data_IF_167283354904
#
_entry.id   IF_167283354904
#
_cell.length_a   1.000
_cell.length_b   1.000
_cell.length_c   1.000
_cell.angle_alpha   90.00
_cell.angle_beta   90.00
_cell.angle_gamma   90.00
#
_symmetry.space_group_name_H-M   'P 1'
#
loop_
_entity.id
_entity.type
_entity.pdbx_description
1 polymer ?
#
# COMPACT_ATOMS: atom_id res chain seq x y z
N UNK A 1 -2.64 -41.20 37.06
CA UNK A 1 -2.18 -41.44 35.68
C UNK A 1 -3.30 -40.94 34.85
N UNK A 2 -4.92 -41.30 35.28
CA UNK A 2 -5.70 -40.60 33.97
C UNK A 2 -5.49 -39.12 34.05
N UNK A 3 -5.72 -38.44 35.15
CA UNK A 3 -5.61 -36.85 35.46
C UNK A 3 -4.83 -36.37 34.63
N UNK A 4 -3.25 -37.07 34.85
CA UNK A 4 -2.28 -36.38 34.25
C UNK A 4 -1.88 -36.61 32.67
N UNK A 5 -2.93 -37.50 31.86
CA UNK A 5 -3.06 -37.65 30.51
C UNK A 5 -3.82 -36.94 29.95
N UNK A 6 -4.79 -36.47 30.48
CA UNK A 6 -6.25 -35.21 30.35
C UNK A 6 -5.50 -34.23 30.47
N UNK A 7 -4.61 -33.60 31.46
CA UNK A 7 -3.66 -32.27 31.38
C UNK A 7 -2.85 -31.87 30.55
N UNK A 8 -2.04 -33.10 30.32
CA UNK A 8 -0.97 -33.18 29.08
C UNK A 8 -1.75 -32.75 27.60
N UNK A 9 -2.95 -33.16 27.42
CA UNK A 9 -4.00 -33.73 26.27
C UNK A 9 -4.88 -32.05 26.04
N UNK A 10 -4.58 -31.51 26.94
CA UNK A 10 -5.78 -29.72 27.19
C UNK A 10 -4.49 -29.09 26.45
N UNK A 11 -3.27 -29.73 27.57
CA UNK A 11 -1.91 -28.24 26.98
C UNK A 11 -1.76 -28.26 25.53
N UNK A 12 -1.78 -29.46 24.99
CA UNK A 12 -1.33 -30.16 23.47
C UNK A 12 -2.04 -29.23 22.72
N UNK A 13 -3.46 -30.00 23.08
CA UNK A 13 -5.04 -28.81 22.21
C UNK A 13 -4.70 -27.20 22.28
N UNK A 14 -4.25 -26.77 23.32
CA UNK A 14 -4.28 -25.46 23.52
C UNK A 14 -2.64 -24.80 22.72
N UNK A 15 -2.12 -25.42 22.23
CA UNK A 15 -1.02 -25.19 21.94
C UNK A 15 -1.37 -24.85 20.05
N UNK A 16 -1.89 -26.33 19.68
CA UNK A 16 -2.52 -26.00 18.48
C UNK A 16 -3.76 -25.10 18.25
N UNK A 17 -4.33 -24.91 19.18
CA UNK A 17 -5.42 -23.44 18.75
C UNK A 17 -4.74 -22.28 19.05
N UNK A 18 -3.72 -22.05 19.56
CA UNK A 18 -2.93 -20.81 19.64
C UNK A 18 -1.97 -20.42 18.47
N UNK A 19 -1.60 -21.36 18.17
CA UNK A 19 -0.71 -21.74 16.51
C UNK A 19 -1.68 -21.34 15.09
N UNK A 20 -2.81 -21.76 15.22
CA UNK A 20 -3.83 -21.88 14.47
C UNK A 20 -4.80 -20.17 14.45
N UNK A 21 -4.07 -19.44 15.14
CA UNK A 21 -4.42 -17.98 14.66
C UNK A 21 -4.45 -17.69 13.22
N UNK A 22 -5.94 -17.12 12.73
CA UNK A 22 -5.79 -17.01 11.03
C UNK A 22 -5.36 -15.76 11.16
N UNK A 23 -3.84 -15.22 10.66
CA UNK A 23 -4.15 -14.07 10.37
C UNK A 23 -4.78 -14.09 9.11
N UNK A 24 -5.71 -13.04 9.45
CA UNK A 24 -6.22 -12.30 8.52
C UNK A 24 -6.13 -11.50 7.91
N UNK A 25 -5.80 -11.71 6.49
CA UNK A 25 -5.17 -11.34 5.36
C UNK A 25 -6.60 -10.50 5.03
N UNK A 26 -6.82 -9.06 5.48
CA UNK A 26 -7.89 -8.45 3.98
C UNK A 26 -7.11 -8.42 2.74
N UNK A 27 -7.65 -9.39 1.96
CA UNK A 27 -7.86 -8.84 0.62
C UNK A 27 -8.76 -8.23 0.34
N UNK A 28 -8.45 -7.00 -0.83
CA UNK A 28 -9.61 -6.21 -1.66
C UNK A 28 -9.99 -7.03 -2.42
N UNK A 29 -11.37 -7.42 -2.29
CA UNK A 29 -11.97 -8.14 -3.32
C UNK A 29 -12.94 -7.13 -4.15
N UNK A 30 -12.73 -7.28 -5.84
CA UNK A 30 -13.54 -6.91 -6.76
C UNK A 30 -12.81 -4.99 -6.95
N UNK A 31 -11.32 -4.88 -6.51
CA UNK A 31 -10.55 -4.13 -7.01
C UNK A 31 -10.69 -3.54 -8.05
N UNK A 32 -10.75 -3.96 -9.54
CA UNK A 32 -11.00 -3.50 -10.39
C UNK A 32 -12.20 -2.86 -10.80
N UNK A 33 -13.43 -3.40 -10.03
CA UNK A 33 -14.53 -2.68 -10.30
C UNK A 33 -14.97 -1.43 -9.10
N UNK A 34 -14.42 -0.95 -8.20
CA UNK A 34 -14.15 -0.28 -7.18
C UNK A 34 -13.14 0.73 -7.32
N UNK A 35 -12.26 0.56 -8.45
CA UNK A 35 -11.29 1.74 -7.81
C UNK A 35 -10.57 1.89 -9.60
N UNK A 36 -10.35 3.43 -10.05
CA UNK A 36 -9.97 3.02 -11.58
C UNK A 36 -8.44 2.90 -11.16
N UNK A 37 -7.66 3.11 -10.50
CA UNK A 37 -6.39 2.38 -10.36
C UNK A 37 -5.81 2.10 -8.87
N UNK A 38 -5.27 1.48 -8.52
CA UNK A 38 -4.26 1.32 -6.61
C UNK A 38 -2.78 0.86 -7.30
N UNK A 39 -1.92 1.25 -6.32
CA UNK A 39 -0.60 0.87 -6.54
C UNK A 39 0.26 0.34 -4.95
N UNK A 40 0.29 -0.93 -4.50
CA UNK A 40 0.44 -1.54 -3.29
C UNK A 40 2.02 -0.52 -3.14
N UNK A 41 2.51 -1.01 -3.97
CA UNK A 41 4.68 -0.35 -4.34
C UNK A 41 5.06 -1.72 -3.47
N UNK A 42 4.39 -3.06 -3.76
CA UNK A 42 5.44 -3.98 -2.82
C UNK A 42 6.49 -4.43 -4.19
N UNK A 43 7.06 -3.77 -4.23
CA UNK A 43 8.76 -4.12 -4.90
C UNK A 43 8.37 -3.33 -6.69
N UNK A 44 7.24 -3.21 -6.80
CA UNK A 44 6.88 -2.74 -7.94
C UNK A 44 6.29 -1.54 -8.53
N UNK A 45 5.56 -0.98 -9.59
CA UNK A 45 4.91 0.07 -9.43
C UNK A 45 3.25 -0.36 -9.98
N UNK A 46 3.08 -1.82 -10.45
CA UNK A 46 1.82 -2.11 -11.33
C UNK A 46 0.73 -1.76 -10.14
N UNK A 47 -0.42 -1.42 -11.90
CA UNK A 47 -1.33 -1.19 -10.91
C UNK A 47 -2.40 -2.59 -10.57
N UNK A 48 -2.73 -2.68 -9.70
CA UNK A 48 -3.39 -3.98 -9.30
C UNK A 48 -4.27 -4.26 -9.10
N UNK A 49 -5.32 -2.95 -10.10
CA UNK A 49 -6.77 -3.01 -10.58
C UNK A 49 -6.80 -3.92 -12.01
N UNK A 50 -5.59 -4.14 -12.45
CA UNK A 50 -5.63 -4.59 -13.56
C UNK A 50 -6.28 -3.06 -14.89
N UNK A 51 -6.69 -1.88 -14.02
CA UNK A 51 -7.08 -1.13 -15.35
C UNK A 51 -5.94 -0.56 -16.28
N UNK A 52 -4.76 -0.99 -16.37
CA UNK A 52 -3.99 -0.67 -17.04
C UNK A 52 -3.30 0.93 -16.88
N UNK A 53 -3.51 1.10 -15.58
CA UNK A 53 -2.93 2.34 -15.12
C UNK A 53 -0.99 2.17 -14.40
N UNK A 54 -0.36 1.49 -14.85
CA UNK A 54 0.81 0.82 -14.41
C UNK A 54 1.95 2.52 -14.13
N UNK A 55 2.06 2.47 -12.77
CA UNK A 55 3.46 3.43 -13.00
C UNK A 55 4.66 3.16 -13.13
N UNK A 56 5.29 3.89 -13.60
CA UNK A 56 6.72 4.07 -13.55
C UNK A 56 7.54 4.55 -12.77
N UNK A 57 8.99 4.36 -12.24
CA UNK A 57 9.78 5.21 -11.54
C UNK A 57 9.72 6.69 -12.31
N UNK A 58 9.70 7.64 -11.34
CA UNK A 58 10.47 9.06 -11.11
C UNK A 58 11.33 9.45 -10.47
N UNK A 59 12.38 9.88 -11.07
CA UNK A 59 13.45 10.57 -10.06
C UNK A 59 14.41 8.77 -9.29
N UNK A 60 14.41 9.58 -8.12
CA UNK A 60 15.35 8.72 -7.04
C UNK A 60 14.31 7.80 -6.52
N UNK A 61 12.94 7.56 -6.71
CA UNK A 61 11.95 6.71 -6.14
C UNK A 61 12.76 5.31 -5.35
N UNK A 62 12.37 4.83 -4.29
CA UNK A 62 12.91 4.19 -4.01
C UNK A 62 11.98 3.19 -3.23
N UNK A 63 11.91 1.98 -2.88
CA UNK A 63 11.20 0.72 -2.10
C UNK A 63 11.49 1.04 -0.70
N UNK A 64 10.80 0.84 0.13
CA UNK A 64 11.29 1.21 2.05
C UNK A 64 10.43 0.31 2.65
N UNK A 65 10.49 0.18 3.57
CA UNK A 65 9.30 -0.72 5.17
C UNK A 65 8.40 0.46 4.57
N UNK A 66 6.95 -0.26 4.83
CA UNK A 66 6.15 0.77 4.54
C UNK A 66 5.34 0.53 6.15
N UNK A 67 4.15 1.17 6.58
CA UNK A 67 3.32 0.64 7.51
C UNK A 67 2.70 -0.34 7.21
N UNK A 68 2.35 -0.84 6.36
CA UNK A 68 1.70 -2.26 6.01
C UNK A 68 3.11 -2.53 4.53
N UNK A 69 3.81 -3.66 4.74
CA UNK A 69 4.61 -4.05 3.72
C UNK A 69 5.57 -3.40 3.13
N UNK A 70 5.53 -3.01 1.88
CA UNK A 70 6.76 -1.81 1.51
C UNK A 70 5.92 -0.61 1.36
N UNK A 71 6.60 0.38 0.64
CA UNK A 71 6.00 1.46 0.53
C UNK A 71 6.92 2.03 -0.50
N UNK A 72 6.64 3.66 -1.17
CA UNK A 72 7.78 4.63 -1.77
C UNK A 72 8.52 5.57 -0.96
N UNK A 73 9.46 5.86 -1.08
CA UNK A 73 10.17 6.90 -0.49
C UNK A 73 10.67 7.93 -1.45
N UNK A 74 9.97 9.22 -1.02
CA UNK A 74 9.87 10.41 -2.28
C UNK A 74 10.63 11.47 -0.90
N UNK A 75 11.46 11.95 -1.51
CA UNK A 75 12.26 13.37 -0.97
C UNK A 75 12.15 14.54 -0.64
N UNK A 76 11.40 14.76 -2.02
CA UNK A 76 11.06 16.19 -2.55
C UNK A 76 12.00 16.28 -3.29
N UNK A 77 12.68 16.02 -4.03
CA UNK A 77 13.24 16.67 -5.73
C UNK A 77 13.49 15.90 -6.98
N UNK A 78 11.64 15.90 -6.79
CA UNK A 78 11.36 15.57 -8.16
C UNK A 78 11.23 13.97 -8.56
N UNK A 79 10.72 12.86 -7.14
CA UNK A 79 10.83 11.52 -6.97
C UNK A 79 9.44 11.61 -7.26
N UNK A 80 8.88 10.64 -7.79
CA UNK A 80 7.31 10.11 -7.78
C UNK A 80 7.53 8.69 -8.59
N UNK A 81 5.42 8.37 -8.60
CA UNK A 81 5.24 7.58 -9.70
C UNK A 81 4.64 8.39 -11.07
N UNK A 82 5.15 7.84 -12.15
CA UNK A 82 4.30 8.52 -13.64
C UNK A 82 3.11 7.38 -13.52
N UNK A 83 1.78 7.90 -13.99
CA UNK A 83 0.68 6.54 -14.76
C UNK A 83 0.63 7.58 -16.41
N UNK A 84 -0.13 6.61 -16.44
CA UNK A 84 -0.54 7.23 -18.30
C UNK A 84 -1.52 8.23 -17.56
N UNK A 85 -2.31 8.66 -17.96
CA UNK A 85 -3.10 9.57 -18.09
C UNK A 85 -4.19 8.95 -17.51
N UNK A 86 -5.12 9.03 -16.00
CA UNK A 86 -5.93 8.21 -16.01
C UNK A 86 -6.91 8.89 -16.41
N UNK A 87 -8.29 8.35 -16.86
CA UNK A 87 -10.25 8.60 -17.54
C UNK A 87 -10.16 9.45 -16.62
N UNK A 88 -11.19 10.70 -17.44
CA UNK A 88 -11.64 11.88 -16.49
C UNK A 88 -12.55 11.26 -15.88
N UNK A 89 -12.62 12.12 -14.66
CA UNK A 89 -13.91 11.68 -13.33
C UNK A 89 -14.52 13.16 -13.00
N UNK A 90 -15.75 13.16 -13.10
CA UNK A 90 -16.60 14.09 -12.36
C UNK A 90 -16.32 14.11 -11.21
N UNK A 91 -16.09 13.36 -10.27
CA UNK A 91 -15.77 12.80 -8.96
C UNK A 91 -14.75 12.00 -8.26
N UNK A 92 -13.80 11.85 -7.34
CA UNK A 92 -12.74 11.34 -7.06
C UNK A 92 -12.79 11.08 -5.37
N UNK A 93 -12.41 9.87 -5.08
CA UNK A 93 -12.20 9.42 -3.67
C UNK A 93 -10.99 8.97 -3.60
N UNK A 94 -9.93 9.39 -2.95
CA UNK A 94 -8.74 9.01 -3.07
C UNK A 94 -8.13 8.45 -1.04
N UNK A 95 -7.52 7.49 -1.26
CA UNK A 95 -7.36 6.71 0.28
C UNK A 95 -6.09 6.40 -0.26
N UNK A 96 -4.76 6.63 1.20
CA UNK A 96 -3.48 6.61 0.92
C UNK A 96 -2.99 6.61 2.27
N UNK A 97 -1.94 5.54 2.63
CA UNK A 97 -1.07 5.82 3.79
C UNK A 97 0.35 6.51 3.53
N UNK A 98 0.57 7.74 4.75
CA UNK A 98 1.45 8.60 4.04
C UNK A 98 2.36 8.62 5.18
N UNK A 99 3.53 8.81 5.54
CA UNK A 99 4.62 9.23 6.62
C UNK A 99 5.03 10.30 6.53
N UNK A 100 4.85 11.86 6.88
CA UNK A 100 5.40 12.68 6.53
C UNK A 100 6.58 13.09 7.85
N UNK A 101 7.69 13.50 7.01
CA UNK A 101 8.60 14.21 7.79
C UNK A 101 9.58 15.03 7.30
N UNK A 102 10.30 15.82 8.04
CA UNK A 102 11.50 16.91 7.16
C UNK A 102 11.31 18.15 6.58
N UNK A 103 9.48 18.76 7.00
CA UNK A 103 9.01 19.97 5.88
C UNK A 103 8.20 19.98 7.08
N UNK A 104 8.25 21.04 8.13
CA UNK A 104 6.90 21.30 9.00
C UNK A 104 7.02 22.78 8.01
N UNK A 105 5.55 23.38 7.89
CA UNK A 105 4.90 24.31 7.29
C UNK A 105 5.17 24.86 5.46
N UNK A 106 5.65 23.76 4.59
CA UNK A 106 5.30 23.29 3.58
C UNK A 106 4.50 22.69 2.56
N UNK A 107 3.72 22.85 1.32
CA UNK A 107 2.84 22.21 0.55
C UNK A 107 3.20 20.76 0.48
N UNK A 108 2.50 19.95 -0.04
CA UNK A 108 2.52 18.26 0.10
C UNK A 108 1.47 17.96 -0.86
N UNK A 109 2.06 17.34 -1.91
CA UNK A 109 1.12 17.20 -3.14
C UNK A 109 0.98 15.57 -3.19
N UNK A 110 -0.14 14.46 -3.56
CA UNK A 110 -0.22 13.69 -3.53
C UNK A 110 -0.99 12.96 -4.89
N UNK A 111 -1.44 13.92 -5.17
CA UNK A 111 -1.66 13.53 -6.88
C UNK A 111 -1.83 15.14 -7.56
N UNK A 112 -1.51 15.13 -8.74
CA UNK A 112 -1.12 16.45 -9.92
C UNK A 112 -1.45 16.12 -10.73
N UNK A 113 -2.33 16.92 -11.58
CA UNK A 113 -2.82 16.52 -13.28
C UNK A 113 -2.31 17.82 -13.97
N UNK A 114 -1.59 18.89 -13.75
CA UNK A 114 -1.17 20.09 -14.50
C UNK A 114 -0.16 20.63 -13.45
N UNK A 115 1.44 20.53 -13.98
CA UNK A 115 2.69 21.01 -14.02
C UNK A 115 2.74 21.76 -12.75
N UNK A 116 4.06 21.94 -11.88
CA UNK A 116 5.35 21.76 -12.62
C UNK A 116 6.14 20.01 -12.51
N UNK A 117 6.31 19.36 -14.37
CA UNK A 117 6.41 18.21 -14.17
C UNK A 117 5.35 17.19 -13.82
N UNK A 118 4.76 16.36 -15.19
CA UNK A 118 4.10 15.76 -15.40
C UNK A 118 4.08 14.48 -14.64
N UNK A 119 2.83 13.73 -13.95
CA UNK A 119 2.41 13.09 -13.03
C UNK A 119 3.23 12.17 -11.94
N UNK A 120 3.74 13.66 -11.05
CA UNK A 120 4.47 13.26 -10.24
C UNK A 120 3.77 13.59 -8.50
N UNK A 121 4.00 12.63 -7.29
CA UNK A 121 3.66 13.50 -6.13
C UNK A 121 5.15 14.01 -5.80
N UNK A 122 4.38 15.30 -5.61
CA UNK A 122 5.84 16.07 -5.82
C UNK A 122 5.46 16.31 -3.98
N UNK A 123 6.96 16.22 -3.52
CA UNK A 123 7.38 16.27 -2.17
C UNK A 123 8.23 18.10 -1.78
#
# INVERSE_FOLDING_TARGET
MLKRLILGAIFALCFILISAQIIGFAEAQGLKDSAVAAWSFEGNFKDITDNGNDGKKLGETTFVAGKFGKAISLSGKGDGVITPKLASMNEVTVVHWSKCTGRIGAWRVWINVDGWQKGAVHH
#
